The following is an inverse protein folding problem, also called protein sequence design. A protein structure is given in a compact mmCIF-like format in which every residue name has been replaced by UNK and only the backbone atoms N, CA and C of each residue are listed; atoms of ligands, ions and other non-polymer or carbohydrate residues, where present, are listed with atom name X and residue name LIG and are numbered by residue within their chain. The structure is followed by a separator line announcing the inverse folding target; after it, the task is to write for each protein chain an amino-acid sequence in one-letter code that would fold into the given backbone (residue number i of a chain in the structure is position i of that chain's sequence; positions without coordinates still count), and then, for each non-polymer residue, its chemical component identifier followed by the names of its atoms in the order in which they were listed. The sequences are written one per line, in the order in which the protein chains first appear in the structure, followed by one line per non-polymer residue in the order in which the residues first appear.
data_IF_626789427878
#
_entry.id   IF_626789427878
#
_cell.length_a   1.000
_cell.length_b   1.000
_cell.length_c   1.000
_cell.angle_alpha   90.00
_cell.angle_beta   90.00
_cell.angle_gamma   90.00
#
_symmetry.space_group_name_H-M   'P 1'
#
loop_
_entity.id
_entity.type
_entity.pdbx_description
1 polymer ?
#
# COMPACT_ATOMS: atom_id res chain seq x y z
N UNK A 1 6.20 24.26 -16.12
CA UNK A 1 6.93 23.80 -14.67
C UNK A 1 5.93 23.52 -14.10
N UNK A 2 5.55 22.24 -13.55
CA UNK A 2 4.87 21.32 -12.69
C UNK A 2 6.04 21.56 -11.33
N UNK A 3 6.07 22.30 -10.28
CA UNK A 3 6.94 22.11 -9.17
C UNK A 3 6.86 20.92 -8.34
N UNK A 4 7.90 20.28 -8.84
CA UNK A 4 8.76 19.07 -7.89
C UNK A 4 7.59 18.78 -6.84
N UNK A 5 7.29 17.51 -6.48
CA UNK A 5 5.97 17.69 -5.20
C UNK A 5 6.99 18.00 -4.18
N UNK A 6 6.82 18.85 -3.16
CA UNK A 6 7.37 19.31 -2.36
C UNK A 6 8.38 18.21 -0.49
N UNK A 7 8.32 16.94 -0.87
CA UNK A 7 8.61 16.01 -0.35
C UNK A 7 8.79 14.37 -0.92
N UNK A 8 10.00 13.69 -1.02
CA UNK A 8 10.50 12.86 -1.49
C UNK A 8 9.20 12.21 -1.14
N UNK A 9 8.24 11.05 -1.70
CA UNK A 9 7.65 10.21 -1.16
C UNK A 9 8.11 9.42 -0.24
N UNK A 10 7.57 9.30 1.09
CA UNK A 10 7.70 8.37 1.75
C UNK A 10 7.72 6.87 1.53
N UNK A 11 8.46 6.04 2.31
CA UNK A 11 8.38 4.89 1.38
C UNK A 11 7.55 3.89 1.88
N UNK A 12 6.57 4.50 2.95
CA UNK A 12 5.65 4.45 3.34
C UNK A 12 4.24 4.23 2.67
N UNK A 13 4.43 5.65 1.81
CA UNK A 13 2.98 5.71 0.79
C UNK A 13 3.17 5.09 -0.39
N UNK A 14 4.79 4.74 -0.70
CA UNK A 14 4.83 4.14 -2.22
C UNK A 14 4.25 2.50 -1.70
N UNK A 15 4.55 2.33 -0.63
CA UNK A 15 4.31 0.78 0.07
C UNK A 15 2.64 0.51 0.15
N UNK A 16 2.07 2.22 0.39
CA UNK A 16 0.61 1.73 0.60
C UNK A 16 0.04 1.63 -1.26
N UNK A 17 0.23 2.49 -1.83
CA UNK A 17 0.03 2.88 -3.30
C UNK A 17 0.24 0.88 -4.06
N UNK A 18 1.54 0.61 -3.47
CA UNK A 18 1.62 -0.75 -4.25
C UNK A 18 0.62 -1.84 -3.64
N UNK A 19 0.46 -2.00 -1.96
CA UNK A 19 -0.81 -2.83 -1.69
C UNK A 19 -1.99 -1.93 -2.46
N UNK A 20 -2.59 -1.07 -2.48
CA UNK A 20 -3.96 -0.88 -3.11
C UNK A 20 -3.90 -1.45 -4.84
N UNK A 21 -2.82 -1.24 -5.32
CA UNK A 21 -2.50 -1.62 -6.33
C UNK A 21 -3.01 -3.04 -6.97
N UNK A 22 -2.15 -4.22 -5.69
CA UNK A 22 -2.17 -5.14 -6.04
C UNK A 22 -3.71 -5.72 -5.36
N UNK A 23 -4.09 -5.25 -4.28
CA UNK A 23 -5.64 -5.37 -3.92
C UNK A 23 -6.45 -5.18 -5.27
N UNK A 24 -6.71 -3.75 -5.88
CA UNK A 24 -7.73 -4.01 -6.88
C UNK A 24 -7.56 -4.48 -7.91
N UNK A 25 -5.95 -5.06 -8.53
CA UNK A 25 -5.58 -6.12 -9.21
C UNK A 25 -6.47 -7.66 -8.93
N UNK A 26 -6.37 -7.89 -7.67
CA UNK A 26 -7.14 -9.29 -7.15
C UNK A 26 -8.13 -9.23 -6.50
N UNK A 27 -9.33 -8.07 -7.10
CA UNK A 27 -10.69 -7.77 -6.37
C UNK A 27 -11.09 -7.81 -5.18
N UNK A 28 -10.01 -7.32 -4.43
CA UNK A 28 -9.87 -7.36 -2.96
C UNK A 28 -10.06 -8.23 -2.27
N UNK A 29 -9.39 -9.32 -2.73
CA UNK A 29 -8.95 -10.72 -2.31
C UNK A 29 -7.65 -10.37 -1.11
N UNK A 30 -7.70 -10.18 -0.54
CA UNK A 30 -6.46 -10.12 1.22
C UNK A 30 -5.18 -11.08 1.10
N UNK A 31 -5.38 -12.28 0.68
CA UNK A 31 -4.75 -13.59 1.01
C UNK A 31 -4.00 -13.87 -0.64
N UNK A 32 -5.19 -13.51 -1.79
CA UNK A 32 -3.87 -13.27 -2.75
C UNK A 32 -3.12 -12.22 -3.08
N UNK A 33 -3.20 -10.93 -3.01
CA UNK A 33 -2.67 -9.93 -2.68
C UNK A 33 -1.26 -9.97 -1.76
N UNK A 34 -1.34 -10.45 -0.47
CA UNK A 34 -0.89 -10.62 0.10
C UNK A 34 0.62 -11.92 -0.44
N UNK A 35 0.27 -12.90 -1.01
CA UNK A 35 1.00 -13.71 -1.81
C UNK A 35 1.27 -13.05 -2.51
N UNK A 36 0.91 -12.49 -3.41
CA UNK A 36 1.52 -11.92 -4.64
C UNK A 36 2.55 -10.73 -4.35
N UNK A 37 2.40 -10.02 -2.64
CA UNK A 37 3.53 -9.03 -2.69
C UNK A 37 4.38 -10.13 -1.43
N UNK A 38 4.63 -10.54 -1.52
CA UNK A 38 5.60 -12.00 -0.70
C UNK A 38 5.20 -11.41 0.57
N UNK A 39 4.15 -11.17 0.95
CA UNK A 39 3.87 -11.46 2.63
C UNK A 39 2.69 -11.89 3.82
N UNK A 40 2.87 -11.94 4.36
CA UNK A 40 1.90 -12.62 5.50
C UNK A 40 0.69 -12.05 5.69
N UNK A 41 -0.90 -12.38 5.20
CA UNK A 41 -2.08 -12.17 5.16
C UNK A 41 -1.90 -11.14 6.25
N UNK A 42 -1.89 -11.35 7.68
CA UNK A 42 -1.97 -11.23 8.61
C UNK A 42 -1.41 -9.61 8.53
N UNK A 43 0.40 -9.34 8.17
CA UNK A 43 0.91 -8.17 8.05
C UNK A 43 0.41 -7.30 6.96
N UNK A 44 -0.24 -7.80 5.79
CA UNK A 44 -0.77 -7.16 4.87
C UNK A 44 -2.48 -6.37 5.71
N UNK A 45 -2.74 -6.40 6.39
CA UNK A 45 -4.09 -6.75 7.44
C UNK A 45 -4.06 -5.69 8.09
N UNK A 46 -2.75 -5.39 9.08
CA UNK A 46 -2.26 -4.56 10.22
C UNK A 46 -1.72 -3.39 9.49
N UNK A 47 -1.13 -3.74 7.91
CA UNK A 47 -0.97 -2.57 6.94
C UNK A 47 -1.83 -1.36 6.74
N UNK A 48 -3.11 -2.10 6.15
CA UNK A 48 -4.39 -1.79 6.03
C UNK A 48 -5.43 -1.22 7.15
N UNK A 49 -5.02 -2.05 8.10
CA UNK A 49 -5.73 -1.05 9.55
C UNK A 49 -4.92 0.35 10.10
N UNK A 50 -3.52 0.23 9.57
CA UNK A 50 -2.89 1.91 10.06
C UNK A 50 -3.49 2.41 9.11
N UNK A 51 -4.64 3.50 9.42
CA UNK A 51 -4.82 4.90 9.07
C UNK A 51 -3.34 5.45 8.60
N UNK A 52 -3.67 6.05 7.21
CA UNK A 52 -2.79 6.90 6.68
C UNK A 52 -2.89 8.49 7.96
N UNK A 53 -1.80 8.26 8.90
CA UNK A 53 -1.96 9.62 9.56
C UNK A 53 -1.95 10.94 8.27
N UNK A 54 -2.92 11.52 8.17
CA UNK A 54 -3.43 12.09 7.40
C UNK A 54 -2.08 13.28 7.73
N UNK A 55 -1.32 13.49 6.69
CA UNK A 55 -0.46 14.57 6.70
C UNK A 55 -0.58 15.93 6.94
#
# INVERSE_FOLDING_TARGET
DVPPPARPMSVRRLEREHIERVLAEHGGNISAAARALGMHRRTLQRKLRKRPVKQ
#
